data_IF_918537403664
#
_entry.id   IF_918537403664
#
_cell.length_a   1.000
_cell.length_b   1.000
_cell.length_c   1.000
_cell.angle_alpha   90.00
_cell.angle_beta   90.00
_cell.angle_gamma   90.00
#
_symmetry.space_group_name_H-M   'P 1'
#
loop_
_entity.id
_entity.type
_entity.pdbx_description
1 polymer ?
#
# COMPACT_ATOMS: atom_id res chain seq x y z
N UNK A 1 -3.86 -6.52 -21.87
CA UNK A 1 -5.20 -7.20 -21.55
C UNK A 1 -6.35 -6.84 -21.95
N UNK A 2 -7.33 -7.77 -22.89
CA UNK A 2 -8.38 -7.10 -23.66
C UNK A 2 -9.63 -7.10 -23.40
N UNK A 3 -10.63 -6.35 -23.62
CA UNK A 3 -11.96 -6.21 -23.06
C UNK A 3 -12.79 -7.13 -22.85
N UNK A 4 -12.65 -8.58 -23.52
CA UNK A 4 -12.89 -10.03 -23.35
C UNK A 4 -13.19 -10.49 -21.97
N UNK A 5 -11.72 -10.02 -21.26
CA UNK A 5 -11.00 -10.71 -19.99
C UNK A 5 -11.80 -9.52 -18.46
N UNK A 6 -11.48 -8.51 -19.11
CA UNK A 6 -11.95 -7.28 -17.78
C UNK A 6 -13.66 -7.61 -17.61
N UNK A 7 -14.88 -7.68 -18.68
CA UNK A 7 -16.04 -7.27 -18.38
C UNK A 7 -16.58 -8.70 -17.49
N UNK A 8 -16.18 -9.65 -17.96
CA UNK A 8 -16.91 -10.93 -17.32
C UNK A 8 -16.00 -11.12 -15.80
N UNK A 9 -15.15 -10.73 -15.78
CA UNK A 9 -14.18 -10.54 -14.01
C UNK A 9 -15.09 -9.23 -13.45
N UNK A 10 -15.25 -8.31 -14.18
CA UNK A 10 -15.80 -7.19 -13.34
C UNK A 10 -17.87 -7.78 -12.73
N UNK A 11 -17.83 -8.03 -13.68
CA UNK A 11 -19.04 -8.85 -13.39
C UNK A 11 -19.25 -9.44 -12.15
N UNK A 12 -18.04 -10.98 -12.06
CA UNK A 12 -17.92 -11.94 -11.41
C UNK A 12 -17.07 -11.21 -9.96
N UNK A 13 -16.05 -10.50 -9.93
CA UNK A 13 -15.58 -9.92 -8.76
C UNK A 13 -15.59 -8.65 -8.36
N UNK A 14 -16.14 -7.91 -9.03
CA UNK A 14 -16.12 -6.22 -9.12
C UNK A 14 -15.32 -5.48 -9.25
N UNK A 15 -14.29 -6.43 -9.77
CA UNK A 15 -12.81 -5.89 -9.78
C UNK A 15 -12.15 -5.84 -11.16
N UNK A 16 -11.68 -5.10 -11.79
CA UNK A 16 -10.90 -5.70 -13.38
C UNK A 16 -9.74 -6.29 -12.94
N UNK A 17 -9.35 -5.99 -11.66
CA UNK A 17 -7.61 -6.53 -11.85
C UNK A 17 -7.84 -7.42 -10.69
N UNK A 18 -7.05 -8.36 -10.89
CA UNK A 18 -6.48 -9.32 -9.67
C UNK A 18 -5.56 -8.98 -8.79
N UNK A 19 -5.56 -8.96 -7.75
CA UNK A 19 -4.65 -8.62 -6.86
C UNK A 19 -3.30 -9.56 -6.72
N UNK A 20 -3.54 -11.10 -6.71
CA UNK A 20 -2.49 -12.00 -6.94
C UNK A 20 -1.37 -11.65 -7.79
N UNK A 21 -2.10 -11.38 -9.07
CA UNK A 21 -1.45 -11.27 -10.33
C UNK A 21 -0.15 -9.46 -9.95
N UNK A 22 -1.47 -8.87 -9.60
CA UNK A 22 -0.11 -7.84 -9.92
C UNK A 22 0.57 -7.54 -8.59
N UNK A 23 0.39 -8.67 -7.12
CA UNK A 23 1.24 -8.31 -5.90
C UNK A 23 2.56 -9.34 -7.03
N UNK A 24 2.59 -10.52 -7.79
CA UNK A 24 3.85 -10.95 -8.77
C UNK A 24 4.21 -10.53 -9.44
N UNK A 25 3.94 -9.26 -9.97
CA UNK A 25 4.25 -8.56 -11.22
C UNK A 25 5.28 -7.01 -10.44
N UNK A 26 4.30 -6.58 -9.02
CA UNK A 26 4.77 -5.80 -8.31
C UNK A 26 6.21 -6.47 -7.49
N UNK A 27 6.60 -7.11 -6.95
CA UNK A 27 7.44 -8.22 -6.83
C UNK A 27 8.84 -7.54 -7.82
N UNK A 28 8.46 -7.68 -8.79
CA UNK A 28 9.82 -7.25 -9.72
C UNK A 28 10.57 -5.86 -9.49
N UNK A 29 9.79 -5.23 -9.43
CA UNK A 29 10.19 -4.01 -9.08
C UNK A 29 10.60 -3.50 -7.71
N UNK A 30 9.55 -3.85 -7.37
CA UNK A 30 9.91 -3.89 -5.48
C UNK A 30 10.94 -4.53 -5.08
N UNK A 31 11.57 -5.38 -5.60
CA UNK A 31 12.55 -6.01 -5.53
C UNK A 31 12.34 -7.18 -4.18
N UNK A 32 11.36 -7.91 -4.63
CA UNK A 32 10.43 -9.16 -3.80
C UNK A 32 10.00 -8.37 -2.82
N UNK A 33 9.70 -9.13 -1.69
CA UNK A 33 8.88 -8.65 -0.11
C UNK A 33 9.60 -7.49 0.32
N UNK A 34 10.55 -6.54 -0.18
CA UNK A 34 11.47 -5.94 0.21
C UNK A 34 10.06 -4.48 1.25
N UNK A 35 10.69 -4.69 2.87
CA UNK A 35 10.18 -3.98 3.64
C UNK A 35 10.31 -2.20 3.85
N UNK A 36 9.97 -1.53 4.38
CA UNK A 36 10.22 0.01 4.16
C UNK A 36 11.24 0.00 4.96
N UNK A 37 11.76 -0.64 5.99
CA UNK A 37 13.21 -0.44 7.01
C UNK A 37 14.27 -1.17 6.13
N UNK A 38 14.02 -2.30 4.65
CA UNK A 38 15.29 -2.47 4.01
C UNK A 38 15.21 -1.80 2.72
N UNK A 39 14.06 -1.13 2.10
CA UNK A 39 14.50 -0.27 0.98
C UNK A 39 15.12 0.75 1.72
N UNK A 40 14.89 1.65 2.99
CA UNK A 40 16.20 2.82 3.46
C UNK A 40 16.84 2.22 3.72
N UNK A 41 17.73 1.22 4.24
CA UNK A 41 18.90 0.91 4.66
C UNK A 41 19.29 0.67 3.28
N UNK A 42 19.03 0.54 2.16
CA UNK A 42 19.25 0.09 0.73
C UNK A 42 19.75 1.33 0.03
N UNK A 43 18.60 2.29 0.19
CA UNK A 43 18.71 3.47 -0.42
C UNK A 43 19.01 4.95 0.40
N UNK A 44 19.27 5.08 1.30
CA UNK A 44 18.91 6.42 2.24
C UNK A 44 17.76 7.24 2.39
N UNK A 45 16.58 6.94 1.31
CA UNK A 45 15.45 7.20 0.99
C UNK A 45 14.32 6.85 1.64
N UNK A 46 13.73 7.85 2.11
CA UNK A 46 12.21 7.62 3.12
C UNK A 46 11.31 7.30 2.02
N UNK A 47 10.22 6.40 1.71
CA UNK A 47 9.64 6.16 1.18
C UNK A 47 8.27 6.32 1.56
N UNK A 48 6.83 6.80 1.40
CA UNK A 48 5.44 6.94 2.18
C UNK A 48 4.74 6.89 0.98
N UNK A 49 3.93 5.68 1.69
CA UNK A 49 2.82 4.95 1.14
C UNK A 49 1.22 5.62 1.93
N UNK A 50 0.05 6.08 1.26
CA UNK A 50 -1.19 6.45 2.14
C UNK A 50 -1.93 5.67 1.68
N UNK A 51 -2.67 4.95 2.94
CA UNK A 51 -3.43 3.64 2.59
C UNK A 51 -4.91 4.36 3.70
N UNK A 52 -5.94 4.06 3.25
CA UNK A 52 -7.24 3.88 4.33
C UNK A 52 -7.66 2.69 4.52
N UNK A 53 -7.87 2.59 6.00
CA UNK A 53 -8.94 1.09 5.94
C UNK A 53 -10.35 0.94 5.28
N UNK A 54 -10.38 -0.20 5.13
CA UNK A 54 -12.06 -0.09 4.11
C UNK A 54 -13.16 -0.40 5.36
N UNK A 55 -12.92 0.39 6.46
CA UNK A 55 -13.79 0.34 7.66
C UNK A 55 -13.75 1.76 8.34
N UNK A 56 -14.90 1.96 7.51
CA UNK A 56 -15.33 4.15 8.07
C UNK A 56 -14.22 4.40 9.25
N UNK A 57 -14.82 3.77 10.46
CA UNK A 57 -14.24 4.38 11.50
C UNK A 57 -12.90 4.45 11.93
N UNK A 58 -12.18 3.65 11.31
CA UNK A 58 -10.62 3.45 11.30
C UNK A 58 -9.91 4.73 10.65
N UNK A 59 -8.98 4.87 11.81
CA UNK A 59 -7.72 6.06 11.56
C UNK A 59 -7.39 5.54 9.80
N UNK A 60 -6.43 6.40 9.36
CA UNK A 60 -5.69 7.06 8.00
C UNK A 60 -4.42 6.42 8.85
N UNK A 61 -4.00 5.16 8.15
CA UNK A 61 -2.43 4.70 8.23
C UNK A 61 -1.24 5.59 6.48
N UNK A 62 -0.41 5.89 6.91
CA UNK A 62 0.76 6.50 6.30
C UNK A 62 1.62 4.89 6.54
N UNK A 63 2.27 4.42 5.43
CA UNK A 63 3.32 3.43 5.92
C UNK A 63 4.64 3.49 5.54
N UNK A 64 5.28 4.00 6.75
CA UNK A 64 6.76 4.51 6.23
C UNK A 64 7.43 3.89 7.12
N UNK A 65 9.20 4.16 7.73
CA UNK A 65 10.15 3.77 8.14
C UNK A 65 9.90 4.10 9.33
N UNK A 66 9.17 4.67 10.01
CA UNK A 66 8.91 5.15 11.19
C UNK A 66 7.67 4.64 11.74
N UNK A 67 6.55 4.72 10.91
CA UNK A 67 4.74 4.16 11.54
C UNK A 67 4.84 2.58 11.19
N UNK A 68 5.81 2.42 9.91
CA UNK A 68 5.31 0.33 9.26
C UNK A 68 6.76 0.20 8.99
N UNK A 69 8.05 -0.09 9.70
CA UNK A 69 8.89 -0.40 9.28
C UNK A 69 9.10 -2.25 8.40
N UNK A 70 8.44 -2.60 9.34
CA UNK A 70 8.20 -4.01 8.49
C UNK A 70 7.23 -4.17 7.27
N UNK A 71 6.66 -3.22 7.02
CA UNK A 71 5.81 -3.71 5.76
C UNK A 71 6.36 -3.83 4.54
N UNK A 72 5.55 -4.37 3.92
CA UNK A 72 6.19 -4.62 2.79
C UNK A 72 6.30 -4.22 1.90
N UNK A 73 6.81 -3.40 0.95
CA UNK A 73 6.12 -2.55 0.05
C UNK A 73 5.09 -2.23 -1.20
N UNK A 74 5.11 -3.87 -1.59
CA UNK A 74 4.35 -4.39 -2.73
C UNK A 74 2.96 -4.39 -1.78
N UNK A 75 2.71 -4.59 -1.20
CA UNK A 75 1.26 -4.58 -0.78
C UNK A 75 0.60 -3.40 0.16
N UNK A 76 1.65 -2.60 0.24
CA UNK A 76 1.01 -0.82 0.42
C UNK A 76 0.79 -0.46 -0.76
N UNK A 77 1.64 -0.88 -1.89
CA UNK A 77 1.74 0.06 -3.30
C UNK A 77 0.32 -0.82 -3.86
N UNK A 78 -0.34 -2.01 -3.51
CA UNK A 78 -1.43 -2.52 -4.12
C UNK A 78 -3.07 -1.86 -3.18
N UNK A 79 -2.83 -1.39 -1.75
CA UNK A 79 -3.39 -0.74 -1.39
C UNK A 79 -3.33 0.30 -1.62
N UNK A 80 -2.95 1.15 -1.75
CA UNK A 80 -3.01 2.69 -2.30
C UNK A 80 -3.17 2.56 -3.80
N UNK A 81 -3.26 1.30 -4.47
CA UNK A 81 -4.19 1.43 -5.81
C UNK A 81 -5.01 0.64 -6.19
N UNK A 82 -6.20 0.63 -4.29
CA UNK A 82 -7.05 -0.43 -4.36
C UNK A 82 -8.32 1.24 -4.60
N UNK A 83 -8.54 0.76 -5.69
CA UNK A 83 -9.58 1.95 -5.80
C UNK A 83 -11.09 1.20 -6.57
N UNK A 84 -12.42 1.41 -5.79
CA UNK A 84 -13.36 0.72 -6.51
C UNK A 84 -13.59 0.47 -7.88
N UNK A 85 -14.10 -0.84 -8.10
CA UNK A 85 -14.04 -1.07 -9.75
C UNK A 85 -12.57 -1.30 -10.56
N UNK A 86 -11.33 -0.79 -9.66
CA UNK A 86 -10.18 -1.36 -10.05
C UNK A 86 -9.52 -2.26 -9.19
N UNK A 87 -9.55 -2.31 -8.30
CA UNK A 87 -8.63 -3.12 -7.02
C UNK A 87 -9.38 -3.50 -6.66
N UNK A 88 -10.17 -4.73 -5.66
CA UNK A 88 -10.46 -5.15 -4.28
C UNK A 88 -9.49 -4.61 -3.39
N UNK A 89 -10.38 -4.50 -1.84
CA UNK A 89 -9.41 -4.03 -0.93
C UNK A 89 -8.62 -4.97 -0.36
N UNK A 90 -6.98 -4.71 -0.36
CA UNK A 90 -6.09 -5.79 0.21
C UNK A 90 -5.63 -5.55 1.75
N UNK A 91 -5.37 -6.93 1.64
CA UNK A 91 -4.41 -6.82 3.31
C UNK A 91 -2.76 -6.32 3.19
N UNK A 92 -2.86 -5.77 4.20
CA UNK A 92 -1.32 -4.59 4.33
C UNK A 92 -0.67 -6.23 5.03
N UNK A 93 0.81 -6.39 3.97
CA UNK A 93 1.91 -7.42 4.76
C UNK A 93 3.02 -7.27 5.26
N UNK A 94 3.18 -7.87 6.25
CA UNK A 94 4.49 -7.14 6.64
C UNK A 94 5.63 -8.69 6.88
N UNK A 95 6.59 -8.49 7.11
CA UNK A 95 7.66 -9.33 7.14
C UNK A 95 7.80 -9.39 8.80
N UNK A 96 7.20 -10.91 9.49
CA UNK A 96 7.58 -11.14 10.34
C UNK A 96 9.06 -11.10 11.12
N UNK A 97 9.59 -10.73 12.40
CA UNK A 97 10.75 -10.72 12.75
C UNK A 97 11.56 -12.44 13.00
N UNK A 98 10.45 -12.69 13.53
CA UNK A 98 11.45 -13.95 13.62
C UNK A 98 11.28 -15.07 12.47
N UNK A 99 10.58 -15.06 11.59
CA UNK A 99 10.21 -16.25 10.63
C UNK A 99 10.33 -15.71 9.06
N UNK A 100 10.83 -14.55 9.35
CA UNK A 100 10.69 -13.59 8.12
C UNK A 100 10.10 -14.19 6.64
N UNK A 101 8.19 -14.79 7.43
CA UNK A 101 7.77 -14.73 6.23
C UNK A 101 6.84 -13.81 6.22
N UNK A 102 5.84 -13.23 4.98
CA UNK A 102 4.74 -12.62 4.94
C UNK A 102 4.02 -13.03 5.91
N UNK A 103 3.49 -11.89 6.44
CA UNK A 103 2.11 -12.01 7.58
C UNK A 103 1.06 -10.84 7.14
N UNK A 104 0.14 -11.30 7.98
CA UNK A 104 -0.80 -9.85 7.64
C UNK A 104 -0.33 -8.57 8.63
N UNK A 105 -0.16 -7.43 8.05
CA UNK A 105 -0.20 -6.53 9.33
C UNK A 105 -0.93 -6.36 10.47
N UNK A 106 -2.24 -6.30 10.36
CA UNK A 106 -3.27 -6.12 11.74
C UNK A 106 -4.50 -7.04 11.18
N UNK A 107 -5.10 -7.72 11.69
CA UNK A 107 -5.77 -9.00 12.28
C UNK A 107 -6.47 -9.20 10.80
N UNK A 108 -5.98 -9.13 9.47
CA UNK A 108 -6.77 -9.14 8.19
C UNK A 108 -7.81 -7.85 8.08
N UNK A 109 -7.27 -6.59 8.51
CA UNK A 109 -7.76 -5.70 8.12
C UNK A 109 -7.49 -5.38 6.90
N UNK A 110 -8.04 -4.87 5.58
CA UNK A 110 -8.23 -4.38 4.55
C UNK A 110 -8.32 -2.94 4.24
N UNK A 111 -7.34 -2.64 3.44
CA UNK A 111 -7.22 -1.24 2.86
C UNK A 111 -7.42 -0.67 0.94
N UNK A 112 -7.75 0.20 1.23
CA UNK A 112 -8.01 1.15 0.33
C UNK A 112 -7.14 2.06 -0.51
N UNK A 113 -7.13 2.89 -1.44
CA UNK A 113 -6.74 3.95 -1.59
C UNK A 113 -6.49 5.12 -1.00
N UNK A 114 -5.43 5.96 -0.47
CA UNK A 114 -5.47 7.50 0.03
C UNK A 114 -6.16 8.04 -0.12
N UNK A 115 -5.86 8.26 -1.58
CA UNK A 115 -6.17 9.45 -2.01
C UNK A 115 -8.14 9.64 -2.01
N UNK A 116 -9.61 8.70 -1.74
CA UNK A 116 -9.91 8.84 -1.25
C UNK A 116 -10.45 10.00 0.29
N UNK A 117 -9.58 10.39 0.58
CA UNK A 117 -9.80 11.19 1.69
C UNK A 117 -9.12 12.01 1.68
N UNK A 118 -7.82 12.03 1.34
CA UNK A 118 -7.20 13.34 0.78
C UNK A 118 -5.67 12.97 0.28
N UNK A 119 -5.32 13.72 -0.68
CA UNK A 119 -4.27 13.45 -1.69
C UNK A 119 -2.88 13.21 -1.32
N UNK A 120 -2.91 13.89 -0.60
CA UNK A 120 -1.68 14.56 -0.22
C UNK A 120 -1.54 14.67 1.86
N UNK A 121 -0.87 13.52 2.35
CA UNK A 121 -1.05 13.78 3.84
C UNK A 121 0.32 14.49 4.43
N UNK A 122 0.03 16.17 4.08
CA UNK A 122 1.07 16.73 4.17
C UNK A 122 1.49 17.17 6.22
N UNK A 123 -0.01 17.49 6.63
CA UNK A 123 0.75 17.52 8.00
C UNK A 123 1.15 16.02 8.69
N UNK A 124 0.65 15.20 8.50
CA UNK A 124 1.23 13.71 8.92
C UNK A 124 2.70 13.96 8.80
N UNK A 125 2.72 14.15 7.20
CA UNK A 125 4.27 13.91 7.01
C UNK A 125 5.49 15.39 7.59
N UNK A 126 4.47 16.17 8.20
CA UNK A 126 5.57 17.15 8.56
C UNK A 126 5.53 16.82 10.22
N UNK A 127 4.59 16.18 10.71
CA UNK A 127 4.51 15.72 12.17
C UNK A 127 6.04 14.36 12.32
N UNK A 128 5.84 13.65 11.24
CA UNK A 128 6.50 12.32 11.11
C UNK A 128 8.23 12.54 11.07
N UNK A 129 8.34 13.94 9.98
CA UNK A 129 9.56 14.20 9.56
C UNK A 129 10.10 15.32 10.47
N UNK A 130 9.35 16.36 10.97
CA UNK A 130 9.54 17.28 11.63
C UNK A 130 9.67 18.45 11.07
N UNK A 131 8.84 19.01 9.51
CA UNK A 131 9.23 19.64 8.78
C UNK A 131 8.23 20.76 8.74
N UNK A 132 8.42 21.93 8.66
CA UNK A 132 7.82 23.09 8.63
C UNK A 132 6.51 23.18 6.99
N UNK A 133 7.70 22.88 5.70
CA UNK A 133 7.28 23.52 4.72
C UNK A 133 7.84 22.56 3.84
N UNK A 134 6.53 21.75 2.53
CA UNK A 134 6.46 20.76 1.78
C UNK A 134 6.62 21.73 0.08
N UNK A 135 7.36 21.39 -0.51
CA UNK A 135 7.19 21.64 -1.60
C UNK A 135 6.76 20.02 -2.89
N UNK A 136 5.43 20.36 -3.54
CA UNK A 136 4.95 19.16 -4.91
C UNK A 136 5.05 19.47 -6.12
N UNK A 137 5.36 18.35 -6.58
CA UNK A 137 5.21 18.64 -8.10
C UNK A 137 4.80 17.28 -8.25
N UNK A 138 4.09 17.64 -9.17
CA UNK A 138 2.54 16.67 -9.99
C UNK A 138 3.62 16.12 -11.61
#
# INVERSE_FOLDING_TARGET
DSWIVWFPRLWRTGARFDAVDWARKSNFFTKGSTTFKEAYKLTGRKLNISTIPAEPYSPLILCNTVTSPNCIIWSSLLASSAVPYILNPVVLMMKDKKTNRAVPFSMGNKWRDGSLRTDIPVEALNTYYNVSFTVVSQ
#
